data_IF_774235638908
#
_entry.id   IF_774235638908
#
_cell.length_a   1.000
_cell.length_b   1.000
_cell.length_c   1.000
_cell.angle_alpha   90.00
_cell.angle_beta   90.00
_cell.angle_gamma   90.00
#
_symmetry.space_group_name_H-M   'P 1'
#
loop_
_entity.id
_entity.type
_entity.pdbx_description
1 polymer ?
#
# COMPACT_ATOMS: atom_id res chain seq x y z
N UNK A 1 -21.23 -16.81 3.89
CA UNK A 1 -20.42 -17.46 4.95
C UNK A 1 -19.23 -18.11 3.82
N UNK A 2 -18.00 -16.67 3.67
CA UNK A 2 -17.11 -16.89 2.75
C UNK A 2 -15.82 -16.36 3.02
N UNK A 3 -15.75 -15.65 3.96
CA UNK A 3 -14.83 -14.50 4.52
C UNK A 3 -13.70 -15.25 5.33
N UNK A 4 -14.74 -16.34 6.33
CA UNK A 4 -13.68 -17.00 7.29
C UNK A 4 -12.90 -18.09 6.87
N UNK A 5 -13.09 -18.84 5.86
CA UNK A 5 -12.22 -19.77 5.56
C UNK A 5 -11.09 -19.29 4.57
N UNK A 6 -11.16 -17.88 4.03
CA UNK A 6 -9.74 -17.54 3.79
C UNK A 6 -9.31 -16.68 4.78
N UNK A 7 -9.08 -16.42 5.57
CA UNK A 7 -8.47 -16.08 6.83
C UNK A 7 -7.54 -17.19 7.23
N UNK A 8 -8.25 -18.16 7.41
CA UNK A 8 -8.08 -19.49 7.74
C UNK A 8 -6.68 -19.95 7.58
N UNK A 9 -5.88 -19.85 6.18
CA UNK A 9 -5.06 -19.72 5.13
C UNK A 9 -3.61 -18.94 5.83
N UNK A 10 -3.68 -18.03 6.46
CA UNK A 10 -3.45 -17.23 7.00
C UNK A 10 -2.47 -17.08 8.64
N UNK A 11 -1.05 -16.94 9.07
CA UNK A 11 -0.71 -17.09 10.44
C UNK A 11 -1.83 -16.41 11.06
N UNK A 12 -1.53 -15.99 12.09
CA UNK A 12 -2.47 -15.34 13.12
C UNK A 12 -1.79 -13.79 13.36
N UNK A 13 -0.54 -13.63 13.12
CA UNK A 13 0.07 -12.77 12.73
C UNK A 13 -0.55 -11.71 11.71
N UNK A 14 -0.46 -12.27 10.37
CA UNK A 14 -1.03 -11.77 9.28
C UNK A 14 -2.69 -11.15 9.00
N UNK A 15 -3.03 -12.34 9.64
CA UNK A 15 -4.80 -11.99 10.04
C UNK A 15 -5.00 -10.58 10.80
N UNK A 16 -3.84 -10.28 11.84
CA UNK A 16 -4.17 -9.03 12.97
C UNK A 16 -3.63 -7.67 11.62
N UNK A 17 -2.36 -8.28 11.31
CA UNK A 17 -1.87 -7.29 9.93
C UNK A 17 -3.10 -7.00 9.48
N UNK A 18 -4.16 -7.55 8.66
CA UNK A 18 -4.51 -7.59 7.56
C UNK A 18 -5.43 -6.74 7.90
N UNK A 19 -6.14 -6.75 9.42
CA UNK A 19 -7.55 -6.66 10.08
C UNK A 19 -6.97 -4.99 10.28
N UNK A 20 -5.76 -4.57 10.71
CA UNK A 20 -5.34 -3.06 11.00
C UNK A 20 -5.43 -2.90 9.68
N UNK A 21 -5.12 -2.88 8.70
CA UNK A 21 -4.83 -2.83 7.08
C UNK A 21 -6.30 -2.71 6.55
N UNK A 22 -7.59 -3.23 6.87
CA UNK A 22 -8.40 -2.90 6.62
C UNK A 22 -9.38 -1.93 7.22
N UNK A 23 -8.97 -2.01 8.80
CA UNK A 23 -9.06 -0.74 9.47
C UNK A 23 -8.70 0.53 9.02
N UNK A 24 -7.31 0.73 8.65
CA UNK A 24 -6.84 1.95 8.36
C UNK A 24 -7.66 2.49 7.22
N UNK A 25 -8.05 1.35 6.42
CA UNK A 25 -8.72 1.74 4.85
C UNK A 25 -9.99 2.23 5.03
N UNK A 26 -10.73 1.83 5.98
CA UNK A 26 -12.35 2.26 6.23
C UNK A 26 -12.32 3.14 7.47
N UNK A 27 -11.41 3.95 8.01
CA UNK A 27 -11.26 4.84 8.58
C UNK A 27 -12.06 6.25 8.22
N UNK A 28 -13.07 6.41 9.05
CA UNK A 28 -14.07 7.24 8.59
C UNK A 28 -13.12 8.94 8.51
N UNK A 29 -12.86 9.37 7.62
CA UNK A 29 -12.68 10.89 7.14
C UNK A 29 -11.89 11.25 5.83
N UNK A 30 -12.18 11.99 5.17
CA UNK A 30 -11.71 12.06 4.11
C UNK A 30 -10.30 12.46 4.05
N UNK A 31 -9.56 12.14 5.23
CA UNK A 31 -8.19 12.59 5.37
C UNK A 31 -7.37 11.64 4.37
N UNK A 32 -5.65 12.28 4.18
CA UNK A 32 -4.78 11.30 3.75
C UNK A 32 -4.41 11.00 4.92
N UNK A 33 -4.09 9.34 4.60
CA UNK A 33 -3.23 8.70 5.59
C UNK A 33 -2.55 7.94 4.69
N UNK A 34 -1.06 7.44 4.70
CA UNK A 34 0.15 6.81 4.34
C UNK A 34 0.33 5.57 5.18
N UNK A 35 0.33 4.53 4.00
CA UNK A 35 0.32 2.96 4.87
C UNK A 35 1.10 2.29 4.08
N UNK A 36 2.69 1.56 4.69
CA UNK A 36 3.34 0.84 4.37
C UNK A 36 3.09 -0.68 4.41
N UNK A 37 2.14 -1.23 3.35
CA UNK A 37 1.91 -2.75 3.74
C UNK A 37 3.61 -3.67 3.14
N UNK A 38 4.06 -3.58 4.17
CA UNK A 38 5.74 -4.26 4.17
C UNK A 38 5.54 -5.75 3.34
N UNK A 39 5.56 -6.42 2.29
CA UNK A 39 5.39 -7.78 2.43
C UNK A 39 6.33 -8.35 0.78
N UNK A 40 7.10 -9.16 1.45
CA UNK A 40 8.48 -9.69 0.13
C UNK A 40 7.91 -10.99 -0.36
N UNK A 41 6.85 -11.03 -0.76
CA UNK A 41 6.08 -12.53 -1.03
C UNK A 41 5.41 -11.91 -1.61
N UNK A 42 5.15 -11.85 -2.93
CA UNK A 42 4.31 -11.65 -4.51
C UNK A 42 2.99 -12.63 -3.94
N UNK A 43 3.68 -13.83 -3.88
CA UNK A 43 1.88 -14.86 -3.53
C UNK A 43 1.60 -14.60 -2.05
N UNK A 44 1.86 -14.18 -1.59
CA UNK A 44 1.50 -13.72 0.06
C UNK A 44 0.46 -11.97 -0.09
N UNK A 45 1.22 -11.03 -1.27
CA UNK A 45 0.14 -10.32 -0.96
C UNK A 45 -0.85 -10.10 -2.26
N UNK A 46 -0.43 -11.21 -3.19
CA UNK A 46 -1.56 -11.50 -3.81
C UNK A 46 -3.06 -11.91 -3.42
N UNK A 47 -2.26 -13.33 -2.03
CA UNK A 47 -3.70 -13.39 -1.35
C UNK A 47 -4.09 -12.55 -0.56
N UNK A 48 -3.52 -11.68 0.06
CA UNK A 48 -3.73 -10.52 1.44
C UNK A 48 -4.46 -9.69 0.59
N UNK A 49 -4.05 -9.10 -0.82
CA UNK A 49 -5.18 -8.04 -1.35
C UNK A 49 -6.72 -8.53 -1.97
N UNK A 50 -6.40 -10.00 -1.92
CA UNK A 50 -7.95 -10.75 -2.47
C UNK A 50 -8.64 -11.13 -1.34
N UNK A 51 -7.69 -11.00 0.21
CA UNK A 51 -9.18 -11.29 1.29
C UNK A 51 -9.21 -9.96 1.64
N UNK A 52 -8.46 -8.61 1.40
CA UNK A 52 -8.61 -7.52 1.92
C UNK A 52 -10.38 -6.58 1.02
N UNK A 53 -10.14 -7.59 -0.24
CA UNK A 53 -11.23 -6.80 -0.86
C UNK A 53 -12.34 -7.57 -0.92
N UNK A 54 -12.53 -8.29 0.39
CA UNK A 54 -13.86 -8.84 0.70
C UNK A 54 -14.14 -8.65 2.33
N UNK A 55 -13.01 -8.30 3.00
CA UNK A 55 -13.24 -8.01 4.00
C UNK A 55 -13.78 -6.44 4.33
N UNK A 56 -13.14 -5.26 3.23
CA UNK A 56 -13.47 -4.05 3.11
C UNK A 56 -14.50 -3.89 2.81
N UNK A 57 -15.36 -2.93 3.57
CA UNK A 57 -16.47 -2.42 3.24
C UNK A 57 -16.39 -1.53 2.56
N UNK A 58 -15.37 -0.79 2.06
CA UNK A 58 -14.96 0.49 1.28
C UNK A 58 -14.74 0.59 -0.10
N UNK A 59 -14.83 0.70 -1.22
CA UNK A 59 -14.24 0.73 -2.47
C UNK A 59 -12.76 1.41 -2.51
N UNK A 60 -11.64 -0.04 -2.26
CA UNK A 60 -10.26 0.16 -2.33
C UNK A 60 -9.90 -0.14 -4.02
N UNK A 61 -9.47 0.78 -4.82
CA UNK A 61 -8.44 1.09 -5.87
C UNK A 61 -7.78 0.29 -6.28
N UNK A 62 -7.19 -0.23 -7.08
CA UNK A 62 -5.70 -0.65 -6.79
C UNK A 62 -4.44 -0.10 -8.45
N UNK A 63 -3.44 0.50 -8.05
CA UNK A 63 -2.73 0.89 -8.85
C UNK A 63 -1.80 0.14 -9.16
N UNK A 64 -1.40 -0.16 -10.37
CA UNK A 64 0.47 -1.15 -10.83
C UNK A 64 1.29 -0.39 -11.27
N UNK A 65 2.21 0.27 -10.50
CA UNK A 65 2.88 1.34 -11.88
C UNK A 65 3.71 0.39 -12.54
N UNK A 66 4.03 1.19 -13.72
CA UNK A 66 4.65 0.85 -14.77
C UNK A 66 6.09 0.83 -14.08
N UNK A 67 7.20 0.13 -14.98
CA UNK A 67 8.29 -0.18 -14.24
C UNK A 67 9.27 1.36 -14.91
N UNK A 68 8.29 2.15 -15.92
CA UNK A 68 8.70 3.41 -16.43
C UNK A 68 8.17 4.52 -15.68
N UNK A 69 7.80 4.38 -14.48
CA UNK A 69 7.41 5.56 -13.64
C UNK A 69 8.36 6.36 -13.01
N UNK A 70 8.64 7.38 -13.12
CA UNK A 70 9.57 8.60 -12.66
C UNK A 70 8.79 9.65 -11.27
N UNK A 71 7.75 9.41 -10.94
CA UNK A 71 6.78 10.33 -10.27
C UNK A 71 5.62 9.51 -9.84
N UNK A 72 5.46 9.55 -8.26
CA UNK A 72 4.56 8.90 -7.83
C UNK A 72 3.24 9.31 -7.53
N UNK A 73 3.12 10.71 -7.39
CA UNK A 73 2.45 11.40 -7.32
C UNK A 73 1.70 11.62 -8.60
N UNK A 74 2.12 11.98 -9.66
CA UNK A 74 1.29 12.18 -11.35
C UNK A 74 0.78 10.74 -11.50
N UNK A 75 1.50 9.74 -11.36
CA UNK A 75 0.63 8.24 -11.18
C UNK A 75 -0.45 7.86 -10.89
N UNK A 76 -0.13 8.77 -9.61
CA UNK A 76 -1.57 8.41 -8.65
C UNK A 76 -2.65 9.38 -9.38
N UNK A 77 -2.34 10.75 -9.86
CA UNK A 77 -2.88 11.65 -10.37
C UNK A 77 -4.01 11.61 -11.21
N UNK A 78 -3.07 10.83 -12.09
CA UNK A 78 -3.72 10.03 -13.46
C UNK A 78 -4.93 9.14 -12.77
N UNK A 79 -4.70 8.38 -12.02
CA UNK A 79 -5.99 7.45 -11.45
C UNK A 79 -6.98 7.48 -11.04
N UNK A 80 -6.94 8.94 -10.59
CA UNK A 80 -7.92 9.52 -9.29
C UNK A 80 -9.28 9.90 -10.37
N UNK A 81 -9.21 10.32 -11.82
CA UNK A 81 -9.68 10.07 -12.82
C UNK A 81 -11.44 10.78 -12.10
N UNK A 82 -12.39 10.51 -12.76
CA UNK A 82 -14.21 10.48 -12.20
C UNK A 82 -14.37 9.24 -12.02
N UNK A 83 -13.71 8.00 -11.53
CA UNK A 83 -14.04 7.11 -10.39
C UNK A 83 -14.01 7.13 -8.96
N UNK A 84 -15.18 7.19 -8.20
CA UNK A 84 -15.48 7.51 -6.86
C UNK A 84 -14.83 6.01 -6.32
N UNK A 85 -13.49 6.43 -5.48
CA UNK A 85 -12.97 5.33 -4.75
C UNK A 85 -12.82 5.69 -3.97
N UNK A 86 -12.61 4.97 -2.36
CA UNK A 86 -12.28 5.90 -1.21
C UNK A 86 -11.18 5.08 -0.66
N UNK A 87 -10.39 4.27 -1.09
CA UNK A 87 -9.25 3.85 -0.81
C UNK A 87 -7.95 3.62 -1.98
N UNK A 88 -6.66 3.89 -2.07
CA UNK A 88 -6.15 3.47 -3.24
C UNK A 88 -4.52 2.65 -2.77
N UNK A 89 -4.77 1.74 -3.21
CA UNK A 89 -3.14 0.56 -3.29
C UNK A 89 -2.47 0.79 -4.63
N UNK A 90 -1.08 0.86 -4.07
CA UNK A 90 -0.18 1.09 -5.22
C UNK A 90 0.66 -0.30 -5.33
N UNK A 91 0.80 -1.02 -5.98
CA UNK A 91 1.98 -1.92 -6.22
C UNK A 91 2.88 -2.08 -7.09
N UNK A 92 3.89 -2.56 -7.08
CA UNK A 92 5.34 -3.12 -8.08
C UNK A 92 6.05 -1.78 -8.34
N UNK A 93 6.16 -0.92 -6.87
CA UNK A 93 7.19 -0.69 -6.81
C UNK A 93 8.90 -0.96 -6.63
N UNK A 94 8.72 -2.34 -6.47
CA UNK A 94 10.04 -3.13 -6.49
C UNK A 94 10.59 -3.40 -7.57
N UNK A 95 9.34 -2.79 -9.09
CA UNK A 95 9.74 -3.07 -10.36
C UNK A 95 10.00 -1.77 -11.29
N UNK A 96 10.24 -0.62 -10.73
CA UNK A 96 10.32 0.80 -11.17
C UNK A 96 12.08 0.67 -11.08
N UNK A 97 12.25 0.94 -12.26
CA UNK A 97 13.39 0.99 -13.30
C UNK A 97 14.43 2.27 -12.49
N UNK A 98 13.64 3.49 -11.98
CA UNK A 98 14.11 4.69 -11.66
C UNK A 98 13.62 5.31 -10.58
N UNK A 99 13.61 3.85 -9.55
CA UNK A 99 13.10 4.29 -8.27
C UNK A 99 14.21 5.81 -7.29
N UNK A 100 15.36 5.35 -7.83
CA UNK A 100 15.77 6.35 -7.02
C UNK A 100 15.59 8.10 -7.44
N UNK A 101 14.96 8.13 -8.74
CA UNK A 101 14.45 9.38 -8.88
C UNK A 101 12.68 9.29 -8.65
N UNK A 102 11.88 8.26 -8.58
CA UNK A 102 10.45 8.57 -8.26
C UNK A 102 10.35 8.65 -6.89
N UNK A 103 10.91 8.04 -5.69
CA UNK A 103 11.21 8.36 -4.17
C UNK A 103 11.88 9.92 -3.50
N UNK A 104 12.58 10.45 -3.83
CA UNK A 104 12.56 11.94 -4.01
C UNK A 104 11.58 12.92 -4.01
N UNK A 105 11.35 12.76 -5.65
CA UNK A 105 10.07 13.80 -6.37
C UNK A 105 8.95 13.72 -5.11
N UNK A 106 8.92 12.24 -4.71
CA UNK A 106 7.59 11.91 -3.39
C UNK A 106 8.09 12.92 -2.23
N UNK A 107 9.57 12.86 -1.58
CA UNK A 107 9.63 13.64 -0.83
C UNK A 107 9.34 15.00 -1.01
N UNK A 108 9.69 15.30 -1.91
CA UNK A 108 10.04 16.59 -2.47
C UNK A 108 8.61 17.78 -2.49
N UNK A 109 7.52 16.97 -2.24
CA UNK A 109 6.22 17.48 -2.73
C UNK A 109 5.26 16.77 -1.98
N UNK A 110 5.45 15.95 -0.58
CA UNK A 110 5.21 15.84 0.56
C UNK A 110 3.46 16.23 0.74
N UNK A 111 3.54 17.49 1.04
CA UNK A 111 2.75 17.93 1.34
C UNK A 111 1.55 17.79 0.26
N UNK A 112 1.69 17.62 -1.18
CA UNK A 112 0.47 17.80 -2.11
C UNK A 112 -0.01 16.41 -2.14
N UNK A 113 0.49 15.96 -1.18
CA UNK A 113 -0.14 14.04 -0.97
C UNK A 113 -1.32 14.53 0.35
N UNK A 114 -0.99 15.07 1.09
CA UNK A 114 -2.27 15.44 2.13
C UNK A 114 -3.09 16.73 1.70
N UNK A 115 -2.49 17.77 0.67
CA UNK A 115 -3.51 18.60 0.52
C UNK A 115 -4.60 18.32 -0.17
N UNK A 116 -3.99 17.79 -1.86
CA UNK A 116 -4.63 16.96 -2.91
C UNK A 116 -5.72 15.81 -2.91
N UNK A 117 -5.00 14.77 -1.73
CA UNK A 117 -5.58 13.08 -1.87
C UNK A 117 -6.19 13.08 -0.43
N UNK A 118 -7.85 13.02 -0.63
CA UNK A 118 -8.53 12.78 0.43
C UNK A 118 -9.12 11.31 0.86
N UNK A 119 -8.27 10.33 0.93
CA UNK A 119 -8.35 8.99 1.28
C UNK A 119 -6.78 8.34 1.54
N UNK A 120 -7.06 7.59 2.35
CA UNK A 120 -5.88 6.42 2.81
C UNK A 120 -4.94 5.88 1.58
N UNK A 121 -3.79 6.01 1.28
CA UNK A 121 -2.94 5.29 0.60
C UNK A 121 -1.80 4.36 1.19
N UNK A 122 -2.32 3.29 0.52
CA UNK A 122 -1.68 1.98 0.77
C UNK A 122 -0.48 2.04 -0.11
N UNK A 123 1.29 1.91 0.12
CA UNK A 123 1.95 1.36 -0.60
C UNK A 123 2.53 0.05 -0.26
N UNK A 124 2.28 -1.06 -1.59
CA UNK A 124 2.54 -2.26 -1.24
C UNK A 124 4.54 -2.25 -1.32
N UNK A 125 5.24 -2.71 -0.58
CA UNK A 125 6.43 -2.33 -0.05
C UNK A 125 7.13 -3.83 0.12
N UNK A 126 8.52 -4.00 -0.51
CA UNK A 126 9.46 -5.20 -0.53
C UNK A 126 10.36 -4.24 0.66
N UNK A 127 11.31 -5.10 1.80
CA UNK A 127 12.60 -4.55 2.36
C UNK A 127 13.33 -3.41 1.63
N UNK A 128 13.71 -3.62 0.46
CA UNK A 128 14.64 -3.20 -0.49
C UNK A 128 13.91 -1.57 -0.92
N UNK A 129 12.69 -1.79 -1.11
CA UNK A 129 12.11 -0.59 -1.73
C UNK A 129 11.88 0.30 0.17
N UNK A 130 11.56 -0.34 0.88
CA UNK A 130 11.43 -0.17 2.43
C UNK A 130 12.45 0.76 2.77
N UNK A 131 13.47 -0.09 2.35
CA UNK A 131 15.69 0.60 2.68
C UNK A 131 15.73 2.22 1.85
N UNK A 132 15.00 2.21 0.72
CA UNK A 132 15.33 3.39 -0.52
C UNK A 132 14.24 4.20 0.36
N UNK A 133 12.88 4.16 0.64
CA UNK A 133 12.59 5.13 0.69
C UNK A 133 12.75 5.84 2.05
N UNK A 134 13.60 4.55 3.03
CA UNK A 134 13.77 5.71 4.51
C UNK A 134 14.94 6.66 4.09
N UNK A 135 16.14 6.24 2.84
CA UNK A 135 17.18 6.54 2.64
C UNK A 135 16.68 7.66 1.98
N UNK A 136 15.75 7.70 0.70
CA UNK A 136 15.73 8.94 -0.49
C UNK A 136 14.79 9.68 0.28
N UNK A 137 13.58 9.31 0.74
CA UNK A 137 12.28 9.95 1.13
C UNK A 137 12.17 9.90 2.33
N UNK A 138 12.79 10.92 3.35
CA UNK A 138 12.75 10.21 4.60
C UNK A 138 11.71 10.93 5.42
N UNK A 139 11.08 12.23 4.59
CA UNK A 139 10.38 13.19 5.48
C UNK A 139 8.66 12.51 4.83
N UNK A 140 8.87 12.09 3.69
CA UNK A 140 7.65 11.25 3.33
C UNK A 140 7.28 9.91 3.63
N UNK A 141 8.27 9.04 3.98
CA UNK A 141 8.29 7.98 4.94
C UNK A 141 8.18 8.43 6.25
N UNK A 142 8.41 9.44 6.99
CA UNK A 142 7.97 9.67 8.51
C UNK A 142 6.39 10.12 8.05
N UNK A 143 5.97 10.24 7.46
CA UNK A 143 4.15 10.00 8.05
C UNK A 143 3.73 8.66 7.69
N UNK A 144 4.63 7.80 7.20
CA UNK A 144 3.81 6.41 7.34
C UNK A 144 3.60 5.57 8.33
N UNK A 145 2.78 5.22 8.35
CA UNK A 145 2.53 3.82 9.18
C UNK A 145 3.27 2.43 8.67
N UNK A 146 3.84 1.75 9.10
CA UNK A 146 4.15 0.04 8.65
C UNK A 146 3.72 -0.97 8.78
N UNK A 147 2.78 -1.58 8.58
CA UNK A 147 2.23 -2.97 8.52
C UNK A 147 2.77 -4.15 8.41
N UNK A 148 3.21 -4.54 8.69
CA UNK A 148 4.39 -5.84 8.22
C UNK A 148 3.37 -7.28 8.21
N UNK A 149 4.23 -8.08 7.38
CA UNK A 149 3.30 -9.07 6.47
C UNK A 149 4.55 -10.33 6.51
N UNK A 150 4.26 -11.31 6.82
CA UNK A 150 5.92 -12.36 6.76
C UNK A 150 5.12 -14.01 6.02
N UNK A 151 6.15 -14.20 5.44
CA UNK A 151 5.55 -15.43 4.74
C UNK A 151 5.48 -16.41 6.11
N UNK A 152 4.27 -17.61 6.44
CA UNK A 152 4.17 -17.74 7.56
C UNK A 152 5.51 -19.34 7.69
N UNK A 153 6.31 -19.14 8.05
CA UNK A 153 7.25 -20.24 8.19
C UNK A 153 6.83 -22.12 8.39
N UNK A 154 5.63 -21.95 8.78
CA UNK A 154 4.86 -23.42 8.72
C UNK A 154 4.46 -24.17 7.73
N UNK A 155 5.70 -24.75 7.44
CA UNK A 155 5.20 -26.43 6.80
C UNK A 155 6.67 -26.74 5.98
N UNK A 156 7.62 -27.21 6.77
CA UNK A 156 8.52 -28.80 6.30
C UNK A 156 7.75 -29.78 6.79
#
# INVERSE_FOLDING_TARGET
>A
MTTSNKLENLSEKNQNSLQELAFALEAEGKNFSLILARCNFKSLQHNLIQILANICSVKVQQLNLEPSAITLYTSIEKQIGNEQFQALMVLGLESVKEISRLLPSANQIRGEFSDNFHFPLVLWVTDNVLAEMIRLAPDFYSWAVTIDFEASINNV
#
